data_IF_168379870191
#
_entry.id   IF_168379870191
#
_cell.length_a   1.000
_cell.length_b   1.000
_cell.length_c   1.000
_cell.angle_alpha   90.00
_cell.angle_beta   90.00
_cell.angle_gamma   90.00
#
_symmetry.space_group_name_H-M   'P 1'
#
loop_
_entity.id
_entity.type
_entity.pdbx_description
1 polymer ?
#
# COMPACT_ATOMS: atom_id res chain seq x y z
N UNK A 1 65.58 51.31 48.05
CA UNK A 1 64.16 50.86 47.78
C UNK A 1 63.95 50.89 46.75
N UNK A 2 64.12 49.46 46.08
CA UNK A 2 63.16 48.92 44.72
C UNK A 2 61.69 49.53 44.63
N UNK A 3 61.49 48.74 43.62
CA UNK A 3 61.48 48.95 41.81
C UNK A 3 61.80 49.93 41.14
N UNK A 4 61.49 49.61 39.77
CA UNK A 4 61.82 48.25 38.90
C UNK A 4 62.37 48.54 37.69
N UNK A 5 62.82 47.90 36.62
CA UNK A 5 62.65 47.74 35.12
C UNK A 5 61.43 47.55 34.41
N UNK A 6 61.04 47.77 33.61
CA UNK A 6 60.55 47.26 32.82
C UNK A 6 60.65 47.77 31.19
N UNK A 7 61.16 46.83 30.36
CA UNK A 7 61.25 47.21 28.86
C UNK A 7 60.41 46.32 28.27
N UNK A 8 59.37 46.81 27.28
CA UNK A 8 58.67 45.83 26.54
C UNK A 8 58.74 46.26 25.27
N UNK A 9 59.39 45.26 24.04
CA UNK A 9 60.31 44.65 23.53
C UNK A 9 58.98 44.83 22.08
N UNK A 10 58.85 45.55 20.99
CA UNK A 10 58.04 45.53 19.88
C UNK A 10 57.99 44.43 19.34
N UNK A 11 56.89 43.94 18.81
CA UNK A 11 57.23 42.82 17.54
C UNK A 11 55.24 42.96 17.23
N UNK A 12 55.38 42.95 15.78
CA UNK A 12 54.42 42.85 15.32
C UNK A 12 54.26 41.72 14.81
N UNK A 13 53.02 40.72 15.73
CA UNK A 13 52.54 39.36 14.80
C UNK A 13 51.38 39.36 13.77
N UNK A 14 51.23 38.95 12.73
CA UNK A 14 50.68 38.68 11.55
C UNK A 14 49.90 37.26 12.16
N UNK A 15 48.39 37.52 12.89
CA UNK A 15 47.58 36.58 13.07
C UNK A 15 46.83 36.23 11.32
N UNK A 16 47.55 34.93 10.96
CA UNK A 16 47.02 34.55 9.64
C UNK A 16 45.21 33.96 10.22
N UNK A 17 44.59 34.26 9.20
CA UNK A 17 42.91 34.28 9.62
C UNK A 17 42.81 32.48 8.99
N UNK A 18 43.34 31.77 9.73
CA UNK A 18 42.84 30.15 9.52
C UNK A 18 41.02 30.17 9.59
N UNK A 19 40.27 29.73 9.18
CA UNK A 19 39.22 29.45 9.20
C UNK A 19 39.80 27.60 9.38
N UNK A 20 39.04 27.50 10.39
CA UNK A 20 38.71 25.55 10.38
C UNK A 20 37.71 25.10 9.56
N UNK A 21 38.54 24.41 8.28
CA UNK A 21 37.63 23.54 7.47
C UNK A 21 36.92 22.98 7.94
N UNK A 22 35.71 22.87 8.54
CA UNK A 22 34.24 21.96 8.76
C UNK A 22 34.26 21.04 8.01
N UNK A 23 35.55 19.86 8.81
CA UNK A 23 34.86 18.06 8.06
C UNK A 23 34.03 17.79 8.75
N UNK A 24 32.79 17.90 7.45
CA UNK A 24 31.84 16.94 7.44
C UNK A 24 32.21 16.04 7.61
N UNK A 25 32.36 15.10 8.63
CA UNK A 25 32.44 13.67 8.58
C UNK A 25 31.19 12.66 8.13
N UNK A 26 31.41 12.73 6.77
CA UNK A 26 30.86 11.59 6.56
C UNK A 26 30.79 10.16 7.19
N UNK A 27 29.71 9.71 8.22
CA UNK A 27 30.10 8.48 8.55
C UNK A 27 29.39 7.62 8.00
N UNK A 28 30.35 6.70 7.24
CA UNK A 28 30.31 5.86 5.76
C UNK A 28 29.77 4.93 7.00
N UNK A 29 28.31 4.51 7.22
CA UNK A 29 27.56 3.68 7.40
C UNK A 29 27.52 3.01 6.64
N UNK A 30 27.89 1.28 6.52
CA UNK A 30 27.42 0.38 5.54
C UNK A 30 26.05 0.39 5.19
N UNK A 31 25.58 -0.15 4.18
CA UNK A 31 24.52 -0.99 3.83
C UNK A 31 23.27 -0.69 3.83
N UNK A 32 22.70 0.28 2.88
CA UNK A 32 21.16 0.82 2.90
C UNK A 32 20.87 1.72 1.43
N UNK A 33 20.57 1.38 0.70
CA UNK A 33 19.71 2.10 -0.54
C UNK A 33 18.62 3.24 0.35
N UNK A 34 19.15 4.51 0.26
CA UNK A 34 18.25 5.41 0.97
C UNK A 34 16.77 5.59 0.94
N UNK A 35 16.34 4.96 1.81
CA UNK A 35 15.19 5.07 2.32
C UNK A 35 14.32 6.52 1.73
N UNK A 36 13.40 6.56 1.37
CA UNK A 36 13.00 8.13 0.83
C UNK A 36 12.49 8.94 2.19
N UNK A 37 12.39 10.01 2.46
CA UNK A 37 11.51 10.89 3.37
C UNK A 37 10.36 10.14 3.17
N UNK A 38 9.50 9.92 4.15
CA UNK A 38 8.41 9.44 3.97
C UNK A 38 6.94 11.00 3.62
N UNK A 39 6.26 11.09 3.21
CA UNK A 39 5.41 11.35 2.28
C UNK A 39 4.10 11.53 2.78
N UNK A 40 3.57 12.64 3.45
CA UNK A 40 2.18 12.52 3.92
C UNK A 40 0.83 12.28 2.42
N UNK A 41 0.12 11.72 2.39
CA UNK A 41 -1.59 12.17 2.20
C UNK A 41 -1.95 11.52 2.77
N UNK A 42 -3.05 13.17 3.40
CA UNK A 42 -4.19 13.55 3.80
C UNK A 42 -3.75 12.74 5.60
N UNK A 43 -4.23 11.24 6.12
CA UNK A 43 -3.57 11.18 7.19
C UNK A 43 -2.70 9.88 7.29
N UNK A 44 -2.66 9.19 6.02
CA UNK A 44 -1.76 8.32 5.56
C UNK A 44 -0.04 8.79 5.25
N UNK A 45 0.80 8.43 6.08
CA UNK A 45 2.33 8.25 5.47
C UNK A 45 2.53 7.21 4.47
N UNK A 46 2.94 7.73 3.13
CA UNK A 46 3.72 6.94 1.87
C UNK A 46 5.07 7.11 2.04
N UNK A 47 5.55 5.88 3.04
CA UNK A 47 7.24 5.52 2.42
C UNK A 47 7.19 3.94 1.47
N UNK A 48 8.62 4.06 1.12
CA UNK A 48 8.90 2.27 0.77
C UNK A 48 8.34 1.48 1.23
N UNK A 49 8.03 0.42 0.53
CA UNK A 49 7.81 0.35 -0.71
C UNK A 49 7.32 1.22 -1.68
N UNK A 50 6.41 2.37 -1.03
CA UNK A 50 5.26 2.55 -1.94
C UNK A 50 5.39 3.69 -3.05
N UNK A 51 5.24 4.00 -4.26
CA UNK A 51 5.99 5.40 -5.02
C UNK A 51 4.27 6.09 -4.98
N UNK A 52 4.69 7.26 -4.30
CA UNK A 52 3.12 8.28 -4.68
C UNK A 52 3.86 8.27 -6.46
N UNK A 53 2.33 8.28 -7.45
CA UNK A 53 2.61 9.18 -8.48
C UNK A 53 1.93 10.34 -8.23
N UNK A 54 2.81 11.18 -9.13
CA UNK A 54 2.69 12.42 -8.92
C UNK A 54 1.20 12.72 -10.14
N UNK A 55 0.42 13.73 -9.42
CA UNK A 55 0.11 14.78 -10.56
C UNK A 55 0.89 16.03 -10.79
N UNK A 56 1.92 16.16 -9.67
CA UNK A 56 3.29 17.54 -9.74
C UNK A 56 4.44 17.21 -9.17
N UNK A 57 4.63 16.27 -8.32
CA UNK A 57 5.75 15.94 -7.40
C UNK A 57 6.79 15.73 -8.38
N UNK A 58 8.02 16.01 -8.33
CA UNK A 58 9.53 16.40 -8.84
C UNK A 58 10.08 15.21 -8.35
N UNK A 59 10.03 14.50 -7.72
CA UNK A 59 11.02 13.06 -7.56
C UNK A 59 10.60 11.64 -7.76
N UNK A 60 11.01 11.27 -9.29
CA UNK A 60 10.33 9.95 -9.86
C UNK A 60 10.87 8.57 -9.18
N UNK A 61 11.89 8.58 -8.27
CA UNK A 61 12.60 7.63 -7.91
C UNK A 61 12.55 6.60 -6.74
N UNK A 62 11.16 7.26 -5.62
CA UNK A 62 10.83 6.55 -4.62
C UNK A 62 9.99 5.34 -4.94
N UNK A 63 9.94 4.06 -4.39
CA UNK A 63 9.70 2.82 -4.56
C UNK A 63 9.82 2.07 -5.63
N UNK A 64 8.82 0.80 -4.90
CA UNK A 64 9.31 -0.43 -5.81
C UNK A 64 8.06 -0.83 -7.16
N UNK A 65 8.02 -1.32 -7.97
CA UNK A 65 7.31 -1.92 -8.82
C UNK A 65 6.06 -2.16 -8.71
N UNK A 66 5.20 -1.87 -8.88
CA UNK A 66 3.66 -2.56 -8.85
C UNK A 66 3.17 -1.51 -7.22
N UNK A 67 3.92 -0.66 -6.60
CA UNK A 67 3.41 -0.32 -5.36
C UNK A 67 3.24 1.05 -5.47
N UNK A 68 1.94 1.50 -6.41
CA UNK A 68 1.96 2.88 -6.90
C UNK A 68 0.53 3.41 -6.13
N UNK A 69 0.64 4.45 -5.59
CA UNK A 69 -0.12 4.96 -4.85
C UNK A 69 -0.58 6.75 -5.32
N UNK A 70 -1.65 6.83 -6.00
CA UNK A 70 -2.52 7.94 -6.31
C UNK A 70 -2.67 9.20 -4.99
N UNK A 71 -1.88 10.09 -4.74
CA UNK A 71 -2.53 10.90 -3.74
C UNK A 71 -3.49 12.19 -4.45
N UNK A 72 -5.11 12.10 -4.58
CA UNK A 72 -5.99 12.82 -5.41
C UNK A 72 -7.33 13.49 -3.65
N UNK A 73 -7.16 14.35 -4.06
CA UNK A 73 -7.87 15.77 -3.23
C UNK A 73 -7.72 15.26 -1.66
N UNK A 74 -6.35 14.71 -1.70
CA UNK A 74 -5.68 14.44 -0.19
C UNK A 74 -6.09 12.73 0.36
N UNK A 75 -6.41 12.38 -0.62
CA UNK A 75 -7.07 10.62 -0.20
C UNK A 75 -6.31 9.82 -1.00
N UNK A 76 -5.32 9.52 -0.68
CA UNK A 76 -4.30 7.99 -0.62
C UNK A 76 -5.26 6.95 -2.10
N UNK A 77 -5.12 6.47 -2.71
CA UNK A 77 -5.27 5.22 -3.83
C UNK A 77 -4.27 4.43 -4.21
N UNK A 78 -4.93 2.99 -3.24
CA UNK A 78 -3.74 2.22 -4.54
C UNK A 78 -4.31 2.01 -5.76
N UNK A 79 -3.30 2.07 -6.47
CA UNK A 79 -4.28 2.06 -8.28
C UNK A 79 -3.07 1.59 -8.91
N UNK A 80 -3.17 1.07 -10.57
CA UNK A 80 -2.43 0.89 -11.56
C UNK A 80 -2.01 1.87 -12.56
N UNK A 81 -1.17 2.29 -12.94
CA UNK A 81 -0.88 3.80 -14.05
C UNK A 81 -1.89 3.27 -15.00
N UNK A 82 -2.31 4.27 -15.70
CA UNK A 82 -3.60 4.04 -16.58
C UNK A 82 -4.66 3.30 -16.23
N UNK A 83 -4.89 3.11 -15.12
CA UNK A 83 -6.43 2.01 -14.95
C UNK A 83 -7.30 2.70 -14.06
N UNK A 84 -8.84 2.87 -14.75
CA UNK A 84 -9.98 3.22 -14.01
C UNK A 84 -10.17 2.49 -12.50
N UNK A 85 -9.64 2.11 -12.19
CA UNK A 85 -9.58 1.45 -10.57
C UNK A 85 -8.91 2.12 -9.59
N UNK A 86 -9.32 2.09 -8.61
CA UNK A 86 -8.41 2.64 -7.57
C UNK A 86 -9.25 1.77 -5.96
N UNK A 87 -8.81 1.47 -4.90
CA UNK A 87 -8.63 1.30 -3.92
C UNK A 87 -8.26 2.14 -2.95
N UNK A 88 -9.21 3.34 -1.92
CA UNK A 88 -8.79 3.91 -1.18
C UNK A 88 -8.59 3.34 -0.24
N UNK A 89 -6.93 3.82 0.32
CA UNK A 89 -5.92 3.47 1.32
C UNK A 89 -6.52 3.98 2.62
N UNK A 90 -7.22 2.99 3.82
CA UNK A 90 -7.19 4.04 4.63
C UNK A 90 -6.21 3.51 6.11
N UNK A 91 -4.81 2.78 5.95
CA UNK A 91 -3.85 2.77 6.82
C UNK A 91 -3.01 1.73 6.03
N UNK A 92 -1.84 1.92 6.10
CA UNK A 92 -0.32 0.73 5.90
C UNK A 92 -0.11 0.90 7.55
N UNK A 93 0.74 -0.81 7.49
CA UNK A 93 1.11 -1.41 8.59
C UNK A 93 2.29 -1.73 7.94
N UNK A 94 3.05 -1.06 8.05
CA UNK A 94 4.70 -1.75 7.75
C UNK A 94 4.94 -2.70 8.26
N UNK A 95 5.72 -2.78 9.30
CA UNK A 95 6.38 -3.90 10.53
C UNK A 95 5.18 -4.93 9.80
N UNK A 96 4.23 -5.23 9.48
CA UNK A 96 3.64 -6.48 8.68
C UNK A 96 3.18 -6.95 7.61
N UNK A 97 4.09 -6.15 6.59
CA UNK A 97 3.56 -5.87 5.44
C UNK A 97 2.19 -5.98 4.66
N UNK A 98 1.28 -5.07 5.67
CA UNK A 98 -0.53 -5.27 5.21
C UNK A 98 -0.82 -4.21 5.18
N UNK A 99 -2.12 -3.45 4.54
CA UNK A 99 -2.58 -2.34 4.43
C UNK A 99 -4.03 -2.67 4.73
N UNK A 100 -4.80 -1.27 5.06
CA UNK A 100 -6.38 -1.55 4.83
C UNK A 100 -6.98 -0.63 3.91
N UNK A 101 -7.02 -1.18 3.17
CA UNK A 101 -8.42 -0.77 1.95
C UNK A 101 -9.56 -0.73 1.87
N UNK A 102 -10.56 -0.02 1.07
CA UNK A 102 -11.64 0.40 0.87
C UNK A 102 -12.03 0.04 -0.44
N UNK A 103 -12.64 -0.83 -0.86
CA UNK A 103 -13.58 -0.33 -2.50
C UNK A 103 -14.38 0.33 -2.39
N UNK A 104 -14.45 1.37 -2.51
CA UNK A 104 -16.11 2.99 -2.05
C UNK A 104 -16.24 2.76 -3.36
N UNK A 105 -16.28 2.06 -4.89
CA UNK A 105 -16.98 2.57 -5.72
C UNK A 105 -17.89 1.03 -5.66
N UNK A 106 -17.95 0.29 -5.07
CA UNK A 106 -19.42 -0.71 -4.75
C UNK A 106 -19.94 -0.22 -4.09
N UNK A 107 -20.00 0.86 -3.22
CA UNK A 107 -21.03 1.81 -2.94
C UNK A 107 -21.66 2.52 -3.62
N UNK A 108 -21.09 2.43 -4.78
CA UNK A 108 -21.71 3.86 -5.93
C UNK A 108 -23.06 3.07 -6.47
N UNK A 109 -22.68 2.02 -6.39
CA UNK A 109 -23.53 0.89 -7.43
C UNK A 109 -25.15 0.41 -6.70
N UNK A 110 -24.92 0.52 -5.28
CA UNK A 110 -25.89 0.59 -4.46
C UNK A 110 -26.80 1.71 -4.69
N UNK A 111 -26.08 3.00 -4.90
CA UNK A 111 -26.78 4.13 -4.70
C UNK A 111 -28.20 4.43 -5.70
N UNK A 112 -29.58 4.26 -4.94
CA UNK A 112 -30.84 4.58 -5.25
C UNK A 112 -30.95 6.06 -6.26
N UNK A 113 -29.79 7.08 -5.68
CA UNK A 113 -29.90 8.47 -5.98
C UNK A 113 -28.71 8.56 -7.48
N UNK A 114 -27.74 7.48 -7.82
CA UNK A 114 -26.98 7.40 -9.24
C UNK A 114 -28.02 7.26 -10.61
N UNK A 115 -27.60 8.16 -11.02
CA UNK A 115 -28.86 8.75 -12.30
C UNK A 115 -29.08 6.86 -13.45
N UNK A 116 -27.82 6.17 -13.13
CA UNK A 116 -28.11 4.90 -13.48
C UNK A 116 -29.21 4.01 -12.41
N UNK A 117 -29.40 4.47 -11.64
CA UNK A 117 -29.86 3.57 -10.96
C UNK A 117 -29.30 2.63 -9.93
N UNK A 118 -30.10 2.24 -9.18
CA UNK A 118 -29.30 0.81 -8.05
C UNK A 118 -28.95 -0.11 -8.72
N UNK A 119 -27.79 -0.75 -8.38
CA UNK A 119 -27.77 -1.91 -9.56
C UNK A 119 -26.55 -2.87 -8.99
N UNK A 120 -26.47 -3.84 -8.95
CA UNK A 120 -25.50 -5.16 -8.73
C UNK A 120 -23.99 -5.18 -9.07
N UNK A 121 -22.97 -4.80 -8.09
CA UNK A 121 -21.89 -4.89 -8.89
C UNK A 121 -21.49 -6.18 -9.56
N UNK A 122 -21.00 -6.38 -10.32
CA UNK A 122 -20.77 -7.40 -11.51
C UNK A 122 -19.37 -7.84 -11.60
N UNK A 123 -18.17 -7.34 -10.71
CA UNK A 123 -17.36 -7.87 -11.00
C UNK A 123 -16.68 -8.34 -9.14
N UNK A 124 -15.67 -9.35 -8.68
CA UNK A 124 -15.43 -9.36 -7.68
C UNK A 124 -13.97 -8.47 -7.79
N UNK A 125 -13.90 -7.46 -6.31
CA UNK A 125 -13.18 -6.46 -6.02
C UNK A 125 -11.43 -7.33 -6.38
N UNK A 126 -11.32 -8.30 -5.92
CA UNK A 126 -9.84 -9.02 -5.52
C UNK A 126 -9.42 -8.94 -7.37
N UNK A 127 -10.39 -9.23 -8.23
CA UNK A 127 -9.96 -9.27 -10.24
C UNK A 127 -9.17 -8.10 -10.27
N UNK A 128 -8.92 -7.07 -9.42
CA UNK A 128 -8.41 -5.52 -9.62
C UNK A 128 -7.33 -5.64 -8.88
N UNK A 129 -6.79 -6.35 -8.24
CA UNK A 129 -5.74 -6.71 -7.48
C UNK A 129 -4.71 -7.54 -8.14
N UNK A 130 -3.32 -6.52 -8.76
CA UNK A 130 -1.91 -6.74 -9.32
C UNK A 130 -1.23 -7.46 -8.23
N UNK A 131 -0.48 -7.91 -8.80
CA UNK A 131 0.91 -8.41 -7.90
C UNK A 131 1.98 -6.63 -7.42
N UNK A 132 2.53 -7.16 -5.79
CA UNK A 132 2.18 -7.77 -5.38
C UNK A 132 1.35 -7.89 -4.05
N UNK A 133 0.28 -7.59 -4.41
CA UNK A 133 -1.02 -7.54 -3.36
C UNK A 133 -1.60 -8.81 -3.45
N UNK A 134 -1.86 -9.72 -2.10
CA UNK A 134 -2.44 -10.64 -1.63
C UNK A 134 -3.73 -10.12 -1.00
N UNK A 135 -4.76 -10.36 -1.08
CA UNK A 135 -5.92 -10.89 0.07
C UNK A 135 -5.90 -11.49 1.47
N UNK A 136 -5.84 -11.23 2.77
CA UNK A 136 -5.64 -11.51 3.91
C UNK A 136 -6.01 -12.55 4.92
N UNK A 137 -5.99 -13.38 5.24
CA UNK A 137 -6.35 -14.82 5.60
C UNK A 137 -7.49 -13.84 6.89
N UNK A 138 -6.81 -12.62 6.93
CA UNK A 138 -8.27 -12.57 8.33
C UNK A 138 -9.42 -11.47 7.50
N UNK A 139 -9.36 -11.46 6.46
CA UNK A 139 -10.73 -10.89 5.66
C UNK A 139 -11.78 -12.18 5.55
N UNK A 140 -13.06 -11.61 5.55
CA UNK A 140 -14.10 -12.09 5.03
C UNK A 140 -14.74 -12.09 3.89
N UNK A 141 -15.63 -12.61 3.37
CA UNK A 141 -16.29 -12.80 1.88
C UNK A 141 -17.85 -12.08 2.55
N UNK A 142 -18.31 -10.33 2.03
CA UNK A 142 -19.66 -10.04 1.29
C UNK A 142 -19.83 -10.39 0.12
N UNK A 143 -20.46 -11.42 -0.15
CA UNK A 143 -20.95 -12.31 -0.91
C UNK A 143 -22.98 -11.19 -1.73
N UNK A 144 -22.59 -10.94 -2.62
CA UNK A 144 -23.82 -10.16 -3.45
C UNK A 144 -24.25 -10.91 -4.46
N UNK A 145 -25.54 -11.58 -4.31
CA UNK A 145 -26.12 -12.16 -5.62
C UNK A 145 -26.91 -11.80 -6.20
N UNK A 146 -27.32 -11.45 -7.50
CA UNK A 146 -27.94 -11.12 -8.80
C UNK A 146 -28.66 -12.14 -8.91
N UNK A 147 -30.08 -12.03 -8.87
CA UNK A 147 -30.94 -13.65 -9.23
C UNK A 147 -31.64 -13.04 -10.18
N UNK A 148 -32.14 -13.89 -11.62
CA UNK A 148 -32.89 -13.92 -12.01
C UNK A 148 -34.02 -13.84 -11.59
N UNK A 149 -34.37 -15.51 -10.20
CA UNK A 149 -35.57 -15.05 -9.53
C UNK A 149 -35.03 -14.99 -7.91
N UNK A 150 -35.92 -14.61 -7.35
CA UNK A 150 -35.74 -14.96 -5.89
C UNK A 150 -35.04 -16.48 -5.58
N UNK A 151 -34.24 -16.59 -4.50
CA UNK A 151 -34.07 -17.86 -4.05
C UNK A 151 -34.91 -18.59 -2.86
N UNK A 152 -35.15 -20.19 -3.29
CA UNK A 152 -35.59 -21.01 -2.23
C UNK A 152 -35.79 -19.92 -1.11
N UNK A 153 -36.74 -20.69 -0.03
CA UNK A 153 -37.41 -19.68 1.52
C UNK A 153 -35.91 -20.30 2.01
N UNK A 154 -35.62 -21.81 2.54
CA UNK A 154 -34.24 -22.45 3.10
C UNK A 154 -33.40 -21.33 2.59
N UNK A 155 -32.81 -21.09 1.53
CA UNK A 155 -31.37 -20.16 1.37
C UNK A 155 -31.77 -18.47 1.81
N UNK A 156 -32.83 -17.83 1.75
CA UNK A 156 -33.31 -16.58 1.61
C UNK A 156 -33.25 -16.55 2.92
N UNK A 157 -33.41 -16.96 4.10
CA UNK A 157 -33.45 -16.88 5.78
C UNK A 157 -31.98 -16.54 6.13
N UNK A 158 -31.15 -17.12 5.08
CA UNK A 158 -29.69 -16.82 5.18
C UNK A 158 -29.27 -15.36 4.12
N UNK A 159 -30.01 -14.72 3.65
CA UNK A 159 -29.40 -13.39 2.97
C UNK A 159 -30.53 -12.50 3.58
N UNK A 160 -29.85 -11.21 3.06
CA UNK A 160 -30.56 -9.73 3.16
C UNK A 160 -30.53 -9.06 2.49
N UNK A 161 -31.95 -9.01 1.99
CA UNK A 161 -32.24 -7.90 0.60
C UNK A 161 -31.54 -6.63 0.31
N UNK A 162 -30.74 -7.04 -0.70
CA UNK A 162 -30.61 -5.11 -1.15
C UNK A 162 -31.06 -4.10 -1.24
N UNK A 163 -30.72 -2.96 -0.66
CA UNK A 163 -31.53 -1.55 -1.30
C UNK A 163 -31.95 -1.49 -3.12
N UNK A 164 -31.61 -2.27 -3.75
CA UNK A 164 -32.27 -2.28 -4.89
C UNK A 164 -33.06 -3.22 -5.63
N UNK A 165 -33.36 -3.76 -4.30
CA UNK A 165 -35.00 -4.49 -4.39
C UNK A 165 -35.29 -5.30 -5.11
N UNK A 166 -34.61 -5.73 -6.45
CA UNK A 166 -34.18 -6.38 -7.51
C UNK A 166 -33.64 -8.03 -7.79
N UNK A 167 -34.03 -8.86 -6.94
CA UNK A 167 -33.74 -10.26 -5.96
C UNK A 167 -32.39 -10.19 -6.00
N UNK A 168 -32.11 -9.24 -5.68
CA UNK A 168 -30.35 -8.82 -5.14
C UNK A 168 -29.97 -9.44 -3.36
N UNK A 169 -29.16 -10.01 -3.32
CA UNK A 169 -28.97 -10.48 -1.98
C UNK A 169 -27.72 -10.19 -1.41
N UNK A 170 -27.34 -9.95 -0.14
CA UNK A 170 -26.27 -9.60 0.79
C UNK A 170 -26.62 -11.14 1.65
N UNK A 171 -24.74 -12.11 1.50
CA UNK A 171 -24.67 -12.63 2.34
C UNK A 171 -23.02 -12.62 2.69
N UNK A 172 -22.52 -12.75 4.78
CA UNK A 172 -21.13 -12.97 4.67
C UNK A 172 -20.71 -14.80 4.79
N UNK A 173 -19.57 -14.44 3.98
CA UNK A 173 -18.63 -16.23 3.81
C UNK A 173 -18.82 -16.36 5.55
N UNK A 174 -18.96 -17.74 6.41
CA UNK A 174 -18.52 -17.55 7.38
C UNK A 174 -17.05 -17.80 7.79
N UNK A 175 -16.13 -18.53 6.85
CA UNK A 175 -14.51 -18.54 6.91
C UNK A 175 -14.20 -17.47 5.74
N UNK A 176 -13.11 -17.37 5.75
CA UNK A 176 -12.05 -17.57 4.67
C UNK A 176 -11.46 -18.50 3.55
N UNK A 177 -11.85 -18.89 2.95
CA UNK A 177 -11.58 -19.77 1.81
C UNK A 177 -10.48 -19.80 1.36
N UNK A 178 -9.31 -19.92 1.36
CA UNK A 178 -8.11 -19.95 1.12
C UNK A 178 -7.82 -20.69 -0.35
N UNK A 179 -8.58 -21.57 -0.28
CA UNK A 179 -8.40 -22.67 -1.98
C UNK A 179 -9.37 -22.19 -3.06
N UNK A 180 -10.18 -20.52 -2.88
CA UNK A 180 -10.81 -20.42 -3.51
C UNK A 180 -12.02 -21.00 -4.22
N UNK A 181 -12.59 -21.66 -3.44
CA UNK A 181 -13.61 -23.06 -3.24
C UNK A 181 -15.03 -22.15 -2.56
N UNK A 182 -15.16 -21.14 -3.31
CA UNK A 182 -16.61 -20.39 -4.08
C UNK A 182 -17.67 -21.59 -3.87
N UNK A 183 -17.96 -22.70 -4.19
CA UNK A 183 -18.51 -23.13 -4.56
C UNK A 183 -19.60 -23.31 -4.17
N UNK A 184 -19.60 -23.94 -2.18
CA UNK A 184 -20.54 -23.43 -1.64
C UNK A 184 -21.71 -22.37 -1.13
N UNK A 185 -21.11 -21.61 -2.14
CA UNK A 185 -21.48 -20.53 -2.18
C UNK A 185 -22.45 -20.13 -3.28
N UNK A 186 -22.42 -20.81 -4.29
CA UNK A 186 -23.24 -20.39 -5.28
C UNK A 186 -24.84 -21.00 -5.34
N UNK A 187 -25.44 -19.95 -5.97
CA UNK A 187 -27.08 -20.23 -5.83
C UNK A 187 -27.45 -20.51 -7.02
N UNK A 188 -28.12 -21.35 -7.19
CA UNK A 188 -28.90 -21.75 -8.57
C UNK A 188 -29.64 -20.72 -9.10
N UNK A 189 -29.02 -19.79 -10.53
CA UNK A 189 -30.06 -19.00 -11.07
C UNK A 189 -29.59 -17.26 -10.25
N UNK A 190 -28.42 -17.29 -9.77
CA UNK A 190 -27.76 -15.99 -9.33
C UNK A 190 -26.41 -15.82 -9.88
N UNK A 191 -26.15 -14.79 -10.41
CA UNK A 191 -24.74 -14.50 -10.16
C UNK A 191 -24.17 -14.23 -8.97
N UNK A 192 -22.79 -14.62 -8.40
CA UNK A 192 -22.07 -14.13 -7.55
C UNK A 192 -21.06 -13.02 -7.25
N UNK A 193 -20.96 -12.08 -6.66
CA UNK A 193 -19.79 -11.32 -6.43
C UNK A 193 -19.37 -11.02 -5.05
N UNK A 194 -17.87 -10.90 -5.17
CA UNK A 194 -17.25 -11.83 -3.67
C UNK A 194 -16.20 -10.30 -3.59
N UNK A 195 -16.86 -9.30 -2.34
CA UNK A 195 -16.08 -8.65 -2.10
C UNK A 195 -15.58 -8.98 -0.70
N UNK A 196 -13.73 -9.12 -0.77
CA UNK A 196 -13.32 -8.72 0.74
C UNK A 196 -13.95 -7.83 1.75
N UNK A 197 -13.64 -8.62 2.79
CA UNK A 197 -14.48 -7.29 3.77
C UNK A 197 -13.48 -7.51 5.06
N UNK A 198 -12.84 -6.59 5.96
CA UNK A 198 -12.38 -7.50 7.88
C UNK A 198 -13.09 -7.85 8.40
N UNK A 199 -12.75 -9.27 8.48
CA UNK A 199 -13.44 -10.91 8.95
C UNK A 199 -13.37 -10.25 10.35
N UNK A 200 -12.34 -10.33 11.34
CA UNK A 200 -12.08 -10.28 13.04
C UNK A 200 -12.37 -11.64 13.34
N UNK A 201 -12.44 -11.85 14.19
CA UNK A 201 -12.91 -13.42 15.08
C UNK A 201 -14.32 -13.48 15.27
N UNK A 202 -15.17 -12.39 14.87
CA UNK A 202 -16.87 -12.48 15.25
C UNK A 202 -17.61 -12.73 13.98
N UNK A 203 -18.85 -12.72 14.04
CA UNK A 203 -19.94 -13.25 13.49
C UNK A 203 -20.58 -11.81 12.20
N UNK A 204 -19.77 -11.55 11.49
CA UNK A 204 -19.86 -10.11 10.47
C UNK A 204 -21.74 -10.02 10.13
N UNK A 205 -22.07 -8.75 10.26
CA UNK A 205 -23.56 -9.27 9.71
C UNK A 205 -23.65 -8.28 8.62
N UNK A 206 -24.42 -8.85 7.44
CA UNK A 206 -24.57 -8.73 6.11
C UNK A 206 -25.49 -7.24 5.56
N UNK A 207 -26.22 -7.15 6.65
CA UNK A 207 -26.99 -5.86 6.55
C UNK A 207 -26.45 -4.41 7.25
N UNK A 208 -25.28 -4.49 8.00
CA UNK A 208 -24.18 -3.29 7.99
C UNK A 208 -23.54 -3.60 6.40
N UNK A 209 -23.45 -3.87 5.32
CA UNK A 209 -22.63 -4.09 4.13
C UNK A 209 -21.76 -2.73 3.86
N UNK A 210 -22.83 -1.33 3.89
CA UNK A 210 -22.07 0.14 3.87
C UNK A 210 -20.74 0.48 4.90
N UNK A 211 -21.19 -0.28 5.87
CA UNK A 211 -19.77 0.07 7.04
C UNK A 211 -19.18 -0.95 6.54
N UNK A 212 -19.24 -2.12 6.02
CA UNK A 212 -17.89 -3.20 5.93
C UNK A 212 -17.40 -3.27 4.50
N UNK A 213 -17.93 -2.53 3.95
CA UNK A 213 -17.24 -2.07 2.18
C UNK A 213 -16.44 -0.96 2.78
N UNK A 214 -16.87 0.37 3.48
CA UNK A 214 -16.15 1.65 4.00
C UNK A 214 -15.18 1.10 5.06
N UNK A 215 -14.95 0.26 5.46
CA UNK A 215 -14.00 -0.05 6.75
C UNK A 215 -13.02 -1.13 5.91
N UNK A 216 -13.38 -1.10 4.85
CA UNK A 216 -12.40 -2.02 3.95
C UNK A 216 -12.25 -3.80 4.29
N UNK A 217 -11.00 -4.07 3.90
CA UNK A 217 -10.22 -5.20 4.02
C UNK A 217 -8.80 -4.97 4.15
N UNK A 218 -7.87 -6.29 4.31
CA UNK A 218 -6.54 -5.94 4.33
C UNK A 218 -6.05 -6.74 3.47
N UNK A 219 -4.99 -6.02 2.91
CA UNK A 219 -4.13 -6.70 2.02
C UNK A 219 -2.87 -6.78 2.50
N UNK A 220 -2.29 -7.64 1.91
CA UNK A 220 -0.99 -7.97 2.41
C UNK A 220 0.29 -7.68 1.33
N UNK A 221 1.11 -7.42 1.42
CA UNK A 221 2.39 -7.40 0.06
C UNK A 221 3.61 -7.90 1.02
N UNK A 222 4.62 -8.53 -0.05
CA UNK A 222 6.45 -8.52 -0.12
C UNK A 222 6.87 -8.19 -0.66
N UNK A 223 8.07 -7.62 -0.25
CA UNK A 223 8.98 -7.10 -1.46
C UNK A 223 9.59 -8.27 -2.37
N UNK A 224 9.50 -7.67 -3.57
CA UNK A 224 10.34 -8.99 -4.40
C UNK A 224 11.96 -9.54 -3.98
N UNK A 225 11.92 -10.63 -3.70
CA UNK A 225 13.26 -11.11 -3.17
C UNK A 225 14.90 -10.72 -3.72
N UNK A 226 15.38 -9.73 -3.71
CA UNK A 226 16.81 -9.07 -3.80
C UNK A 226 17.82 -10.61 -4.68
N UNK A 227 18.06 -10.57 -5.95
CA UNK A 227 19.15 -12.08 -6.31
C UNK A 227 19.80 -11.78 -5.40
N UNK A 228 20.45 -13.33 -5.45
CA UNK A 228 21.76 -13.08 -3.96
C UNK A 228 22.79 -12.12 -4.79
N UNK A 229 23.64 -11.35 -3.96
CA UNK A 229 25.00 -10.78 -4.54
C UNK A 229 26.14 -12.23 -5.39
N UNK A 230 26.22 -11.94 -6.42
CA UNK A 230 27.36 -12.87 -7.42
C UNK A 230 28.70 -12.55 -6.13
N UNK A 231 29.42 -13.81 -5.81
CA UNK A 231 30.35 -13.66 -4.90
C UNK A 231 31.31 -12.92 -5.81
N UNK A 232 31.91 -11.92 -4.33
CA UNK A 232 33.09 -11.10 -4.90
C UNK A 232 34.14 -12.02 -5.61
N UNK A 233 34.13 -11.19 -6.80
CA UNK A 233 35.25 -11.75 -8.16
C UNK A 233 36.39 -11.64 -7.81
N UNK A 234 37.57 -12.72 -7.55
CA UNK A 234 38.92 -13.01 -6.95
C UNK A 234 39.67 -12.00 -8.29
N UNK A 235 39.42 -11.02 -8.11
CA UNK A 235 40.41 -10.70 -9.18
C UNK A 235 41.95 -11.11 -9.27
N UNK A 236 42.54 -11.85 -9.79
CA UNK A 236 43.88 -11.95 -10.24
C UNK A 236 44.85 -10.84 -10.84
N UNK A 237 45.18 -9.74 -9.84
CA UNK A 237 45.81 -8.45 -10.76
C UNK A 237 46.55 -9.52 -11.04
N UNK A 238 47.37 -9.48 -12.08
CA UNK A 238 48.50 -9.85 -12.92
C UNK A 238 48.97 -8.66 -13.42
N UNK A 239 50.20 -8.58 -13.25
CA UNK A 239 51.25 -7.28 -13.08
C UNK A 239 51.75 -7.28 -14.56
N UNK A 240 51.39 -6.33 -15.24
CA UNK A 240 51.73 -6.24 -16.98
C UNK A 240 52.91 -6.85 -16.69
N UNK A 241 53.31 -7.14 -18.23
CA UNK A 241 54.76 -7.44 -18.27
C UNK A 241 55.34 -6.36 -18.98
N UNK A 242 56.53 -5.57 -18.59
CA UNK A 242 57.01 -4.26 -19.40
C UNK A 242 57.64 -5.00 -19.88
N UNK A 243 56.81 -4.15 -20.95
CA UNK A 243 58.04 -3.88 -22.21
C UNK A 243 58.76 -2.93 -22.83
N UNK A 244 60.39 -3.39 -22.71
CA UNK A 244 61.46 -2.52 -22.71
C UNK A 244 61.43 -2.03 -24.28
N UNK A 245 61.82 -1.20 -24.29
CA UNK A 245 62.49 -0.44 -25.92
C UNK A 245 63.54 0.51 -25.35
#
# INVERSE_FOLDING_TARGET
MAPSLLVLVVSSVWTALSLPLMMLGVAADGEGGGRCPPVLCGNVNISFPFRIVPEQATDTNCGAIGFQVQCSNNTPYLGFYGGDYWFQILNIFYGNGSMLVADIRKLQDFNISDPRGCHAPTSNSTTKLGYPFYNSPANKNLIIYNCTRGPPTAERERLVETVCHSNTFFRVAESFDKSGGYSSYFLAGCDAVFIPVLGGSGKVNASNYKELISDGFLLTWQLPSSPPLPPPTSGKFTPGANKSV
#
